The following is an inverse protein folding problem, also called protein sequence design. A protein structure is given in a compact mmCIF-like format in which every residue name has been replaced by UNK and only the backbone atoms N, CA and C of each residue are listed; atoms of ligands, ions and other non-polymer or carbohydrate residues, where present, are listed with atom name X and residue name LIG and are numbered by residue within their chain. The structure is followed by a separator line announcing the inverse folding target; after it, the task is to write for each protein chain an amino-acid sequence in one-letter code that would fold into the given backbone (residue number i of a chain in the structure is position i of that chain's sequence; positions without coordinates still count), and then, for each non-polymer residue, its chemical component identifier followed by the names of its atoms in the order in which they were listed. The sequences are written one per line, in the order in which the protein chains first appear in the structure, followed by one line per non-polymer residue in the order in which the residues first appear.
data_IF_753434540596
#
_entry.id   IF_753434540596
#
_cell.length_a   1.000
_cell.length_b   1.000
_cell.length_c   1.000
_cell.angle_alpha   90.00
_cell.angle_beta   90.00
_cell.angle_gamma   90.00
#
_symmetry.space_group_name_H-M   'P 1'
#
loop_
_entity.id
_entity.type
_entity.pdbx_description
1 polymer ?
#
# COMPACT_ATOMS: atom_id res chain seq x y z
N UNK A 1 -42.67 -15.83 -0.56
CA UNK A 1 -41.95 -16.69 0.52
C UNK A 1 -40.58 -15.93 0.22
N UNK A 2 -40.35 -15.09 1.14
CA UNK A 2 -39.19 -14.04 1.21
C UNK A 2 -38.41 -14.40 2.35
N UNK A 3 -36.98 -15.25 1.52
CA UNK A 3 -36.35 -15.44 2.12
C UNK A 3 -35.40 -13.97 3.51
N UNK A 4 -35.93 -13.85 4.08
CA UNK A 4 -34.78 -13.30 5.27
C UNK A 4 -33.17 -13.87 5.63
N UNK A 5 -32.50 -13.36 4.75
CA UNK A 5 -31.25 -13.37 5.59
C UNK A 5 -30.72 -12.50 6.54
N UNK A 6 -31.14 -13.17 7.46
CA UNK A 6 -30.52 -13.08 9.16
C UNK A 6 -29.05 -12.59 9.05
N UNK A 7 -28.56 -11.40 9.07
CA UNK A 7 -27.39 -10.90 9.37
C UNK A 7 -26.87 -11.23 10.28
N UNK A 8 -26.21 -12.68 10.45
CA UNK A 8 -25.45 -13.21 11.98
C UNK A 8 -24.22 -11.84 12.25
N UNK A 9 -24.24 -11.52 13.16
CA UNK A 9 -23.70 -10.59 13.26
C UNK A 9 -22.73 -10.45 14.08
N UNK A 10 -21.41 -11.26 13.24
CA UNK A 10 -20.09 -11.67 14.03
C UNK A 10 -19.36 -10.28 13.26
N UNK A 11 -18.17 -10.48 13.94
CA UNK A 11 -17.42 -8.75 13.72
C UNK A 11 -16.85 -9.66 12.82
N UNK A 12 -16.55 -9.02 11.43
CA UNK A 12 -15.67 -8.66 9.92
C UNK A 12 -14.41 -9.07 10.43
N UNK A 13 -14.30 -10.25 9.98
CA UNK A 13 -12.61 -11.04 10.02
C UNK A 13 -11.44 -10.07 9.68
N UNK A 14 -11.60 -9.25 8.49
CA UNK A 14 -10.78 -8.06 8.00
C UNK A 14 -11.27 -6.64 8.11
N UNK A 15 -10.57 -6.33 8.15
CA UNK A 15 -10.86 -4.85 7.44
C UNK A 15 -9.59 -4.30 6.62
N UNK A 16 -10.05 -3.73 5.24
CA UNK A 16 -9.28 -2.75 4.62
C UNK A 16 -9.42 -1.23 3.94
N UNK A 17 -8.43 -0.56 3.75
CA UNK A 17 -8.60 0.68 3.60
C UNK A 17 -7.21 0.80 2.58
N UNK A 18 -7.82 1.86 1.54
CA UNK A 18 -6.83 2.79 0.63
C UNK A 18 -7.41 4.08 0.23
N UNK A 19 -6.36 4.54 -0.23
CA UNK A 19 -6.91 6.07 -0.33
C UNK A 19 -7.61 6.33 -1.91
N UNK A 20 -8.55 7.42 -1.74
CA UNK A 20 -9.10 7.38 -3.32
C UNK A 20 -8.65 7.60 -4.29
N UNK A 21 -7.28 8.70 -3.98
CA UNK A 21 -6.87 9.02 -4.94
C UNK A 21 -5.54 8.37 -5.24
N UNK A 22 -5.04 6.93 -4.71
CA UNK A 22 -4.35 6.59 -5.24
C UNK A 22 -4.00 6.31 -6.54
N UNK A 23 -4.24 6.18 -7.71
CA UNK A 23 -4.05 6.08 -8.43
C UNK A 23 -3.71 7.26 -9.62
N UNK A 24 -4.27 8.27 -9.08
CA UNK A 24 -3.91 10.03 -9.47
C UNK A 24 -2.51 10.24 -8.73
N UNK A 25 -2.74 10.12 -7.83
CA UNK A 25 -1.44 10.31 -7.11
C UNK A 25 -0.34 9.79 -7.22
N UNK A 26 -0.24 7.98 -7.77
CA UNK A 26 0.78 7.29 -7.98
C UNK A 26 1.08 6.44 -6.44
N UNK A 27 1.09 7.01 -5.59
CA UNK A 27 1.22 6.65 -3.88
C UNK A 27 0.36 7.07 -2.98
N UNK A 28 0.39 5.46 -1.75
CA UNK A 28 -0.51 5.40 -0.98
C UNK A 28 -0.67 4.57 -0.10
N UNK A 29 -0.81 5.13 1.02
CA UNK A 29 -1.12 3.79 2.10
C UNK A 29 -2.05 2.76 2.40
N UNK A 30 -1.81 1.28 1.78
CA UNK A 30 -3.28 0.72 2.01
C UNK A 30 -3.01 0.02 3.44
N UNK A 31 -4.36 -0.21 4.10
CA UNK A 31 -4.00 -0.82 5.31
C UNK A 31 -4.92 -1.90 5.33
N UNK A 32 -4.16 -3.62 6.16
CA UNK A 32 -5.43 -4.28 6.10
C UNK A 32 -5.61 -4.45 7.33
N UNK A 33 -6.26 -4.94 8.09
CA UNK A 33 -6.41 -5.71 9.55
C UNK A 33 -6.92 -7.22 9.46
N UNK A 34 -6.60 -8.09 10.23
CA UNK A 34 -7.14 -9.01 10.44
C UNK A 34 -7.38 -9.30 12.21
N UNK A 35 -8.94 -9.35 11.95
CA UNK A 35 -9.16 -9.36 13.78
C UNK A 35 -8.96 -11.13 14.35
N UNK A 36 -8.44 -11.24 15.04
CA UNK A 36 -8.22 -12.63 16.27
C UNK A 36 -9.07 -12.39 17.65
N UNK A 37 -9.10 -13.38 18.40
CA UNK A 37 -9.68 -14.00 19.44
C UNK A 37 -11.20 -12.60 19.59
N UNK A 38 -12.17 -13.19 18.65
CA UNK A 38 -13.40 -12.62 18.79
C UNK A 38 -13.17 -11.38 18.89
N UNK A 39 -11.90 -10.24 17.94
CA UNK A 39 -11.79 -9.10 17.85
C UNK A 39 -10.96 -8.40 19.09
N UNK A 40 -10.56 -9.28 19.95
CA UNK A 40 -9.53 -8.88 21.06
C UNK A 40 -8.27 -8.17 21.25
N UNK A 41 -8.04 -9.03 19.66
CA UNK A 41 -6.33 -8.63 18.88
C UNK A 41 -6.39 -8.39 17.16
N UNK A 42 -5.62 -7.64 17.11
CA UNK A 42 -5.58 -7.23 15.52
C UNK A 42 -3.93 -7.45 15.05
N UNK A 43 -4.13 -8.19 14.19
CA UNK A 43 -3.19 -7.95 13.12
C UNK A 43 -2.90 -7.37 11.98
N UNK A 44 -1.87 -6.20 11.71
CA UNK A 44 -2.55 -5.06 10.95
C UNK A 44 -0.98 -4.97 9.76
N UNK A 45 -1.55 -5.08 8.75
CA UNK A 45 -0.37 -4.46 7.39
C UNK A 45 -0.87 -3.16 7.24
N UNK A 46 0.21 -2.44 6.94
CA UNK A 46 0.05 -1.08 6.78
C UNK A 46 1.43 -1.04 5.21
N UNK A 47 0.88 -0.93 4.54
CA UNK A 47 1.90 -0.90 2.86
C UNK A 47 1.89 0.75 2.39
N UNK A 48 2.78 0.87 2.28
CA UNK A 48 3.22 2.76 1.15
C UNK A 48 3.23 1.49 -0.28
N UNK A 49 2.07 1.81 -1.03
CA UNK A 49 2.34 1.48 -2.29
C UNK A 49 2.41 2.26 -3.40
N UNK A 50 3.40 2.29 -4.21
CA UNK A 50 3.40 2.80 -5.63
C UNK A 50 3.11 1.98 -6.85
N UNK A 51 1.54 2.66 -7.22
CA UNK A 51 1.30 2.15 -8.15
C UNK A 51 2.00 2.21 -10.05
N UNK A 52 3.53 3.28 -9.18
CA UNK A 52 3.73 3.64 -10.77
C UNK A 52 4.61 3.50 -11.13
N UNK A 53 5.54 2.88 -9.81
CA UNK A 53 6.79 2.24 -9.80
C UNK A 53 7.43 1.55 -9.01
N UNK A 54 7.50 1.51 -8.10
CA UNK A 54 8.42 0.86 -6.91
C UNK A 54 7.38 -0.32 -5.92
N UNK A 55 6.63 -0.58 -5.79
CA UNK A 55 5.35 -1.26 -5.57
C UNK A 55 5.81 -1.24 -3.99
N UNK A 56 5.48 -1.95 -3.03
CA UNK A 56 5.26 -1.86 -1.98
C UNK A 56 6.77 -1.34 -1.38
N UNK A 57 6.94 0.07 -1.20
CA UNK A 57 8.06 0.63 -0.66
C UNK A 57 8.14 0.57 0.46
N UNK A 58 7.90 1.02 1.51
CA UNK A 58 7.39 0.81 2.70
C UNK A 58 6.10 -0.15 3.51
N UNK A 59 6.61 -0.70 4.82
CA UNK A 59 5.63 -1.58 4.48
C UNK A 59 5.88 -1.95 6.34
N UNK A 60 4.64 -1.34 7.62
CA UNK A 60 4.86 -2.17 8.66
C UNK A 60 3.70 -2.80 9.17
N UNK A 61 4.55 -4.20 9.82
CA UNK A 61 3.79 -4.94 10.06
C UNK A 61 3.62 -5.23 12.09
N UNK A 62 2.16 -4.85 12.70
CA UNK A 62 1.53 -4.59 14.23
C UNK A 62 1.43 -5.72 14.14
N UNK A 63 1.00 -6.28 15.55
CA UNK A 63 -0.06 -7.26 16.13
C UNK A 63 -0.34 -6.48 17.48
N UNK A 64 -1.58 -5.79 17.31
CA UNK A 64 -2.39 -5.10 19.21
C UNK A 64 -3.30 -5.29 19.46
N UNK A 65 -3.58 -4.62 20.67
CA UNK A 65 -5.25 -4.65 20.76
C UNK A 65 -5.68 -4.09 20.50
N UNK A 66 -7.09 -4.30 19.69
CA UNK A 66 -8.23 -3.41 18.98
C UNK A 66 -8.46 -1.94 18.92
N UNK A 67 -8.61 -1.86 20.39
CA UNK A 67 -8.16 -0.20 20.65
C UNK A 67 -7.14 0.44 20.41
N UNK A 68 -5.78 -0.46 20.66
CA UNK A 68 -4.82 0.58 19.84
C UNK A 68 -4.86 0.36 18.34
N UNK A 69 -5.12 -0.84 17.19
CA UNK A 69 -5.19 -0.57 15.94
C UNK A 69 -6.36 0.63 15.84
N UNK A 70 -7.36 0.76 16.37
CA UNK A 70 -8.51 2.12 16.20
C UNK A 70 -7.75 3.54 16.17
N UNK A 71 -7.14 3.10 16.80
CA UNK A 71 -6.46 4.90 17.61
C UNK A 71 -5.16 5.24 16.95
N UNK A 72 -4.15 4.62 17.12
CA UNK A 72 -3.24 4.88 16.43
C UNK A 72 -2.95 4.49 14.84
N UNK A 73 -3.70 3.42 14.59
CA UNK A 73 -3.29 3.41 12.89
C UNK A 73 -5.24 3.55 12.07
N UNK A 74 -5.81 2.82 12.43
CA UNK A 74 -7.21 3.22 11.45
C UNK A 74 -7.27 4.63 11.85
N UNK A 75 -7.69 5.52 12.83
CA UNK A 75 -8.37 6.74 12.68
C UNK A 75 -7.36 8.09 12.57
N UNK A 76 -6.01 8.00 12.96
CA UNK A 76 -5.00 8.24 12.59
C UNK A 76 -4.06 8.47 10.88
N UNK A 77 -4.59 7.14 10.13
CA UNK A 77 -4.82 6.99 8.50
C UNK A 77 -5.78 8.09 8.31
N UNK A 78 -6.75 7.54 8.85
CA UNK A 78 -8.18 8.26 8.05
C UNK A 78 -8.37 9.79 8.63
N UNK A 79 -7.72 10.24 9.42
CA UNK A 79 -7.96 11.73 9.48
C UNK A 79 -6.68 12.55 8.77
N UNK A 80 -5.84 12.00 8.44
CA UNK A 80 -4.56 12.37 7.61
C UNK A 80 -4.85 12.26 5.76
N UNK A 81 -5.40 11.27 5.46
CA UNK A 81 -5.49 10.50 4.31
C UNK A 81 -7.03 10.26 3.43
N UNK A 82 -7.26 10.62 2.31
CA UNK A 82 -8.85 10.22 1.95
C UNK A 82 -9.03 8.48 1.83
N UNK A 83 -8.91 8.70 3.03
CA UNK A 83 -8.65 6.74 2.80
C UNK A 83 -10.24 6.23 2.63
N UNK A 84 -10.68 5.25 2.25
CA UNK A 84 -12.02 4.43 1.66
C UNK A 84 -11.93 3.16 2.41
N UNK A 85 -13.38 2.69 3.07
CA UNK A 85 -13.38 1.36 3.16
C UNK A 85 -13.15 0.62 1.93
N UNK A 86 -12.38 -0.51 2.20
CA UNK A 86 -12.27 -1.84 0.86
C UNK A 86 -12.63 -2.69 1.02
N UNK A 87 -12.68 -4.11 -0.07
CA UNK A 87 -13.09 -5.22 0.22
C UNK A 87 -11.56 -5.75 0.46
N UNK A 88 -11.43 -6.45 1.38
CA UNK A 88 -10.13 -6.78 1.84
C UNK A 88 -9.27 -7.90 0.95
N UNK A 89 -9.91 -8.44 -0.09
CA UNK A 89 -9.32 -9.33 -1.05
C UNK A 89 -8.96 -8.16 -1.95
N UNK A 90 -9.60 -7.33 -2.06
CA UNK A 90 -9.03 -5.86 -3.37
C UNK A 90 -7.87 -5.65 -2.83
N UNK A 91 -7.82 -5.31 -2.13
CA UNK A 91 -6.56 -4.67 -1.04
C UNK A 91 -5.61 -6.01 -1.30
N UNK A 92 -5.17 -7.03 -0.75
CA UNK A 92 -4.69 -8.10 -1.58
C UNK A 92 -4.45 -7.92 -2.36
N UNK A 93 -5.37 -8.08 -3.44
CA UNK A 93 -4.81 -8.37 -4.99
C UNK A 93 -4.17 -7.10 -5.54
N UNK A 94 -4.27 -5.41 -4.95
CA UNK A 94 -3.77 -4.48 -5.39
C UNK A 94 -2.45 -4.21 -4.56
N UNK A 95 -2.00 -4.66 -3.88
CA UNK A 95 -0.70 -5.20 -2.81
C UNK A 95 0.21 -6.33 -3.62
N UNK A 96 -0.09 -7.29 -4.22
CA UNK A 96 0.29 -8.49 -4.64
C UNK A 96 0.70 -7.90 -5.81
N UNK A 97 -0.37 -7.36 -6.99
CA UNK A 97 -0.02 -6.88 -8.39
C UNK A 97 1.06 -5.65 -8.38
N UNK A 98 1.12 -4.88 -7.20
CA UNK A 98 1.50 -3.61 -7.37
C UNK A 98 3.72 -4.53 -7.01
N UNK A 99 3.46 -5.31 -5.89
CA UNK A 99 4.88 -5.53 -5.79
C UNK A 99 5.26 -6.71 -7.18
N UNK A 100 4.51 -7.78 -8.13
CA UNK A 100 5.04 -7.96 -8.72
C UNK A 100 5.21 -7.11 -10.06
N UNK A 101 4.37 -5.98 -10.36
CA UNK A 101 4.72 -4.72 -11.57
C UNK A 101 5.79 -4.60 -11.25
N UNK A 102 6.33 -4.16 -9.87
CA UNK A 102 7.81 -3.60 -9.43
C UNK A 102 9.16 -4.82 -10.29
N UNK A 103 8.42 -5.99 -9.41
CA UNK A 103 9.29 -7.26 -9.39
C UNK A 103 9.81 -6.82 -11.20
N UNK A 104 9.10 -6.97 -11.97
CA UNK A 104 9.21 -6.99 -13.17
C UNK A 104 10.24 -5.74 -14.11
N UNK A 105 10.00 -4.63 -12.96
CA UNK A 105 11.16 -3.48 -13.50
C UNK A 105 12.55 -3.63 -12.88
N UNK A 106 12.74 -4.99 -12.02
CA UNK A 106 13.71 -5.30 -11.18
C UNK A 106 13.46 -5.28 -9.88
N UNK A 107 12.64 -4.25 -9.10
CA UNK A 107 12.58 -3.81 -8.20
C UNK A 107 12.11 -4.98 -7.00
N UNK A 108 13.04 -4.98 -5.60
CA UNK A 108 12.49 -5.78 -4.76
C UNK A 108 11.63 -4.90 -3.40
N UNK A 109 10.77 -5.91 -3.01
CA UNK A 109 9.60 -5.16 -1.72
C UNK A 109 10.07 -4.79 -0.76
N UNK A 110 9.81 -3.81 -0.11
CA UNK A 110 10.61 -3.99 1.29
C UNK A 110 10.76 -5.00 2.04
N UNK A 111 11.61 -5.25 2.77
CA UNK A 111 12.25 -6.21 3.63
C UNK A 111 11.09 -7.03 4.73
N UNK A 112 10.34 -6.55 5.22
CA UNK A 112 9.01 -6.96 5.79
C UNK A 112 7.87 -7.26 5.26
N UNK A 113 7.82 -7.22 3.64
CA UNK A 113 6.76 -7.51 3.19
C UNK A 113 6.15 -8.73 3.54
N UNK A 114 6.85 -9.74 3.49
CA UNK A 114 6.52 -10.98 3.54
C UNK A 114 5.53 -11.07 4.86
N UNK A 115 6.28 -10.96 6.04
CA UNK A 115 5.63 -10.53 7.52
C UNK A 115 4.37 -10.06 7.18
N UNK A 116 4.46 -8.63 6.89
CA UNK A 116 3.22 -8.40 6.93
C UNK A 116 2.30 -8.74 5.81
N UNK A 117 2.53 -9.18 4.92
CA UNK A 117 1.70 -10.39 3.94
C UNK A 117 0.54 -10.87 4.54
N UNK A 118 1.16 -11.53 5.52
CA UNK A 118 0.58 -12.64 6.18
C UNK A 118 -0.61 -12.29 7.29
N UNK A 119 -1.16 -11.34 7.00
CA UNK A 119 -2.28 -10.66 7.62
C UNK A 119 -3.40 -10.78 6.71
N UNK A 120 -2.88 -10.93 5.43
CA UNK A 120 -4.26 -11.38 4.32
C UNK A 120 -4.67 -12.79 4.64
N UNK A 121 -4.01 -13.72 5.26
CA UNK A 121 -4.30 -15.29 5.65
C UNK A 121 -5.01 -15.89 4.51
N UNK A 122 -6.42 -16.26 4.66
CA UNK A 122 -7.02 -17.00 3.70
C UNK A 122 -7.79 -16.44 2.48
N UNK A 123 -7.85 -14.92 2.52
CA UNK A 123 -7.94 -13.93 1.82
C UNK A 123 -7.86 -14.43 0.15
N UNK A 124 -8.82 -14.27 -0.85
CA UNK A 124 -8.52 -14.87 -1.95
C UNK A 124 -8.19 -13.33 -3.15
N UNK A 125 -7.19 -13.25 -3.41
CA UNK A 125 -7.13 -11.68 -4.62
C UNK A 125 -8.01 -12.56 -5.81
N UNK A 126 -8.65 -13.27 -5.95
CA UNK A 126 -9.17 -13.47 -7.61
C UNK A 126 -10.65 -13.40 -7.28
N UNK A 127 -11.11 -13.05 -5.54
CA UNK A 127 -12.33 -12.35 -5.95
C UNK A 127 -12.18 -11.55 -6.22
N UNK A 128 -11.39 -10.31 -5.86
CA UNK A 128 -11.69 -9.05 -6.56
C UNK A 128 -11.83 -9.37 -8.11
N UNK A 129 -13.35 -8.27 -8.61
CA UNK A 129 -13.16 -7.89 -9.92
C UNK A 129 -12.54 -7.01 -10.70
N UNK A 130 -12.28 -6.20 -9.52
CA UNK A 130 -11.45 -4.90 -10.13
C UNK A 130 -9.83 -5.08 -11.07
N UNK A 131 -10.11 -4.35 -11.74
CA UNK A 131 -8.46 -4.74 -12.34
C UNK A 131 -7.76 -2.86 -12.06
N UNK A 132 -6.67 -3.56 -11.88
CA UNK A 132 -5.76 -2.68 -11.33
C UNK A 132 -4.50 -1.85 -12.62
N UNK A 133 -4.38 -1.16 -13.28
CA UNK A 133 -3.24 -0.43 -13.89
C UNK A 133 -2.14 0.23 -13.25
N UNK A 134 -0.95 -0.26 -13.77
CA UNK A 134 0.32 0.22 -13.07
C UNK A 134 1.21 0.93 -13.96
N UNK A 135 2.30 1.81 -13.60
CA UNK A 135 2.37 2.82 -14.52
C UNK A 135 1.80 4.31 -14.11
N UNK A 136 2.23 5.37 -15.09
CA UNK A 136 1.86 6.05 -15.13
C UNK A 136 1.65 6.52 -16.72
N UNK A 137 0.40 6.83 -17.42
CA UNK A 137 0.17 7.16 -18.80
C UNK A 137 0.88 5.71 -20.12
N UNK A 138 0.70 4.41 -18.85
CA UNK A 138 1.47 3.26 -19.63
C UNK A 138 2.83 2.75 -19.49
N UNK A 139 3.70 3.48 -18.98
CA UNK A 139 4.84 3.80 -18.50
C UNK A 139 5.49 3.51 -16.51
N UNK A 140 6.22 3.27 -16.57
CA UNK A 140 6.68 3.25 -15.11
C UNK A 140 7.28 4.85 -15.18
N UNK A 141 6.58 5.59 -13.97
CA UNK A 141 6.71 6.83 -13.29
C UNK A 141 7.68 6.79 -12.18
N UNK A 142 8.87 7.02 -11.51
CA UNK A 142 9.45 7.09 -10.83
C UNK A 142 9.27 8.59 -10.48
N UNK A 143 9.29 9.19 -9.04
CA UNK A 143 9.21 10.14 -8.40
C UNK A 143 10.40 10.09 -7.38
N UNK A 144 11.03 10.74 -6.90
CA UNK A 144 12.03 10.91 -5.49
C UNK A 144 11.22 11.52 -4.68
N UNK A 145 10.79 10.34 -3.42
CA UNK A 145 10.86 10.19 -2.19
C UNK A 145 11.48 11.62 -1.42
N UNK A 146 10.96 12.06 -0.56
CA UNK A 146 11.70 12.93 0.40
C UNK A 146 13.15 12.41 1.44
N UNK A 147 12.79 11.62 1.28
CA UNK A 147 13.80 10.60 2.25
C UNK A 147 15.11 9.75 1.32
N UNK A 148 15.06 10.04 0.34
CA UNK A 148 15.51 8.83 -0.83
C UNK A 148 16.54 10.33 -1.08
N UNK A 149 17.89 9.23 -0.77
CA UNK A 149 19.17 10.24 -0.94
C UNK A 149 19.12 9.88 -2.80
N UNK A 150 20.61 11.55 -3.59
CA UNK A 150 20.81 11.40 -4.62
C UNK A 150 21.12 9.76 -5.22
N UNK A 151 22.00 9.65 -4.44
CA UNK A 151 22.22 8.12 -4.84
C UNK A 151 21.26 6.67 -5.15
N UNK A 152 20.32 7.15 -3.75
CA UNK A 152 19.25 5.79 -4.27
C UNK A 152 18.38 6.12 -5.59
N UNK A 153 18.20 7.44 -5.87
CA UNK A 153 17.17 8.11 -6.64
C UNK A 153 18.37 7.93 -8.32
N UNK A 154 19.31 8.04 -8.25
CA UNK A 154 20.49 7.58 -9.20
C UNK A 154 20.23 5.79 -9.66
N UNK A 155 20.38 5.17 -8.74
CA UNK A 155 20.40 3.96 -8.73
C UNK A 155 19.18 3.52 -9.33
N UNK A 156 17.63 3.89 -8.81
CA UNK A 156 16.33 3.48 -9.44
C UNK A 156 16.65 4.42 -10.79
N UNK A 157 16.67 4.91 -11.22
CA UNK A 157 16.75 5.49 -12.66
C UNK A 157 17.73 4.89 -13.41
N UNK A 158 19.04 4.42 -12.86
CA UNK A 158 20.14 3.19 -13.83
C UNK A 158 18.95 1.92 -13.76
N UNK A 159 18.15 1.47 -12.97
CA UNK A 159 17.42 0.41 -13.49
C UNK A 159 16.52 0.44 -14.34
N UNK A 160 15.55 1.17 -13.96
CA UNK A 160 14.94 1.87 -15.04
C UNK A 160 15.42 1.76 -17.00
N UNK A 161 16.44 2.40 -16.59
CA UNK A 161 17.08 2.86 -18.26
C UNK A 161 17.39 1.64 -19.06
N UNK A 162 18.02 0.26 -17.59
CA UNK A 162 18.24 -1.16 -18.47
C UNK A 162 17.05 -1.70 -18.58
N UNK A 163 15.94 -1.53 -16.98
CA UNK A 163 14.43 -2.70 -17.69
C UNK A 163 13.90 -2.47 -18.84
N UNK A 164 13.62 -1.05 -18.81
CA UNK A 164 12.95 -0.48 -20.03
C UNK A 164 13.06 0.12 -21.45
N UNK A 165 14.42 0.44 -21.00
CA UNK A 165 15.40 1.47 -22.29
C UNK A 165 15.23 2.79 -22.16
N UNK A 166 15.72 3.54 -23.01
CA UNK A 166 15.82 5.11 -23.09
C UNK A 166 14.25 5.80 -23.63
N UNK A 167 13.27 6.22 -23.08
CA UNK A 167 12.01 7.44 -23.76
C UNK A 167 10.81 6.33 -23.11
N UNK A 168 11.12 4.80 -22.66
CA UNK A 168 10.16 3.89 -22.19
C UNK A 168 9.65 3.92 -20.59
N UNK A 169 10.34 4.86 -19.80
CA UNK A 169 10.03 5.13 -18.24
C UNK A 169 10.51 6.84 -18.12
N UNK A 170 9.67 7.19 -16.88
CA UNK A 170 9.73 8.72 -16.31
C UNK A 170 10.36 8.42 -15.59
N UNK A 171 11.03 9.83 -15.05
CA UNK A 171 11.09 10.30 -13.68
C UNK A 171 11.07 11.74 -13.32
N UNK A 172 11.06 12.12 -12.06
CA UNK A 172 10.99 13.20 -11.64
C UNK A 172 12.12 13.28 -10.06
N UNK A 173 12.58 14.16 -10.48
CA UNK A 173 13.34 14.85 -9.12
C UNK A 173 12.83 15.93 -8.62
N UNK A 174 12.67 16.28 -7.55
CA UNK A 174 12.36 17.61 -7.38
C UNK A 174 14.13 18.02 -6.83
N UNK A 175 14.47 19.45 -7.52
CA UNK A 175 15.59 19.84 -7.33
C UNK A 175 14.80 20.74 -6.24
N UNK A 176 15.25 20.23 -4.93
CA UNK A 176 14.59 20.85 -3.48
C UNK A 176 15.49 22.28 -3.58
N UNK A 177 14.48 22.73 -3.24
CA UNK A 177 14.25 23.81 -2.09
C UNK A 177 14.13 23.42 -0.75
N UNK A 178 14.68 23.33 0.20
CA UNK A 178 14.82 22.73 1.68
C UNK A 178 13.63 23.55 2.24
N UNK A 179 12.10 22.95 1.87
CA UNK A 179 11.36 23.62 2.93
C UNK A 179 10.27 22.79 3.40
N UNK A 180 10.48 23.21 4.84
CA UNK A 180 10.37 22.39 6.22
C UNK A 180 9.42 21.09 6.08
N UNK A 181 10.43 20.12 6.16
CA UNK A 181 9.52 18.88 6.55
C UNK A 181 9.11 18.30 8.04
N UNK A 182 7.37 18.48 7.73
CA UNK A 182 6.91 18.47 9.08
C UNK A 182 7.55 17.37 10.00
N UNK A 183 8.00 17.61 11.42
CA UNK A 183 8.31 16.53 12.17
C UNK A 183 8.07 15.50 12.48
N UNK A 184 6.63 15.84 12.42
CA UNK A 184 5.17 14.69 12.83
C UNK A 184 5.58 13.41 13.11
N UNK A 185 6.67 12.64 12.90
CA UNK A 185 6.86 10.93 13.15
C UNK A 185 7.85 10.61 13.95
N UNK A 186 8.45 11.58 14.89
CA UNK A 186 8.95 10.84 15.76
C UNK A 186 8.57 11.73 17.67
N UNK A 187 7.37 10.53 17.57
CA UNK A 187 7.74 10.43 19.24
C UNK A 187 6.59 9.36 19.19
#
# INVERSE_FOLDING_TARGET
MTDDLSCRGGQPTHEALWPTDLFTQGIGWVITARFKSEGARVQAGIFLIDVFCLGAKFVVYEDCASDDYRRRIRDHYLSRFPMVATEPWCARKLVEQAVQYAQGLGFAPHTDYKKAARVFGGLRAKQCSQKFTFGHEGKPFYRRGPRETEEQAQRIVWYLQQRCGSGNYEYSVMLGEAGDIDRSFEE
#
